data_IF_572066243091
#
_entry.id   IF_572066243091
#
_cell.length_a   1.000
_cell.length_b   1.000
_cell.length_c   1.000
_cell.angle_alpha   90.00
_cell.angle_beta   90.00
_cell.angle_gamma   90.00
#
_symmetry.space_group_name_H-M   'P 1'
#
loop_
_entity.id
_entity.type
_entity.pdbx_description
1 polymer ?
#
# COMPACT_ATOMS: atom_id res chain seq x y z
N UNK A 1 -5.24 -11.16 -0.47
CA UNK A 1 -5.80 -10.38 -1.46
C UNK A 1 -6.45 -9.17 -0.89
N UNK A 2 -6.60 -8.32 -2.02
CA UNK A 2 -7.37 -6.83 -1.56
C UNK A 2 -8.66 -7.42 -2.43
N UNK A 3 -10.28 -7.63 -1.78
CA UNK A 3 -11.10 -7.49 -2.51
C UNK A 3 -11.97 -5.91 -2.01
N UNK A 4 -12.84 -5.88 -2.66
CA UNK A 4 -13.66 -4.66 -2.04
C UNK A 4 -15.15 -5.33 -2.74
N UNK A 5 -16.29 -5.27 -1.97
CA UNK A 5 -17.31 -5.38 -1.87
C UNK A 5 -18.29 -4.31 -2.86
N UNK A 6 -18.72 -4.25 -3.95
CA UNK A 6 -19.62 -3.91 -4.79
C UNK A 6 -20.77 -3.42 -4.84
N UNK A 7 -20.69 -2.37 -4.46
CA UNK A 7 -22.24 -1.90 -4.02
C UNK A 7 -23.57 -1.79 -5.28
N UNK A 8 -24.87 -1.72 -5.06
CA UNK A 8 -26.00 -2.38 -6.23
C UNK A 8 -25.80 -0.76 -6.40
N UNK A 9 -25.77 -0.38 -7.81
CA UNK A 9 -25.86 0.95 -8.60
C UNK A 9 -24.87 1.72 -8.42
N UNK A 10 -23.27 1.09 -7.91
CA UNK A 10 -22.41 1.95 -8.11
C UNK A 10 -21.60 1.77 -9.43
N UNK A 11 -21.35 2.86 -9.76
CA UNK A 11 -20.92 3.23 -10.46
C UNK A 11 -18.94 2.69 -10.46
N UNK A 12 -18.96 1.84 -11.61
CA UNK A 12 -17.18 1.06 -11.30
C UNK A 12 -16.41 1.95 -11.09
N UNK A 13 -15.82 3.22 -11.80
CA UNK A 13 -14.91 3.96 -11.59
C UNK A 13 -15.01 4.14 -9.62
N UNK A 14 -15.75 4.17 -9.22
CA UNK A 14 -15.94 4.71 -7.57
C UNK A 14 -15.33 3.18 -6.57
N UNK A 15 -15.59 2.09 -7.30
CA UNK A 15 -15.21 0.78 -7.34
C UNK A 15 -14.11 0.58 -7.05
N UNK A 16 -13.34 0.64 -8.54
CA UNK A 16 -12.06 1.11 -9.02
C UNK A 16 -11.08 1.73 -8.17
N UNK A 17 -11.48 3.15 -7.81
CA UNK A 17 -10.73 3.80 -6.76
C UNK A 17 -10.66 3.26 -5.39
N UNK A 18 -11.72 2.60 -4.85
CA UNK A 18 -11.86 1.76 -3.55
C UNK A 18 -10.61 0.59 -3.46
N UNK A 19 -11.17 0.00 -4.60
CA UNK A 19 -10.43 -1.42 -4.96
C UNK A 19 -8.48 -0.55 -4.88
N UNK A 20 -8.11 0.52 -5.71
CA UNK A 20 -6.47 0.64 -5.80
C UNK A 20 -6.11 0.74 -4.69
N UNK A 21 -7.08 1.75 -3.61
CA UNK A 21 -6.52 2.04 -2.29
C UNK A 21 -6.47 1.33 -1.42
N UNK A 22 -7.07 0.25 -1.23
CA UNK A 22 -6.71 -0.84 -0.86
C UNK A 22 -5.74 -1.78 -1.13
N UNK A 23 -5.71 -1.98 -2.40
CA UNK A 23 -4.41 -2.64 -3.23
C UNK A 23 -2.81 -2.05 -3.19
N UNK A 24 -3.01 -0.41 -2.95
CA UNK A 24 -2.16 0.08 -2.62
C UNK A 24 -1.12 -0.68 -1.17
N UNK A 25 -1.35 -0.43 -0.56
CA UNK A 25 -0.71 -1.04 0.98
C UNK A 25 -0.43 -2.33 0.26
N UNK A 26 -1.39 -3.04 0.19
CA UNK A 26 -0.83 -4.67 -0.34
C UNK A 26 0.94 -4.74 -0.98
N UNK A 27 0.81 -3.70 -2.48
CA UNK A 27 1.85 -3.82 -3.20
C UNK A 27 2.97 -2.92 -2.62
N UNK A 28 3.22 -1.89 -1.24
CA UNK A 28 3.95 -1.75 -0.94
C UNK A 28 4.26 -2.15 -0.28
N UNK A 29 4.20 -3.42 0.89
CA UNK A 29 4.25 -4.55 1.42
C UNK A 29 5.19 -5.72 0.65
N UNK A 30 4.86 -5.88 -0.34
CA UNK A 30 5.42 -6.98 -1.17
C UNK A 30 6.29 -6.28 -1.64
N UNK A 31 6.78 -4.91 -2.38
CA UNK A 31 7.89 -4.45 -2.44
C UNK A 31 9.12 -4.73 -1.57
N UNK A 32 8.47 -4.11 0.13
CA UNK A 32 9.16 -4.11 1.03
C UNK A 32 10.18 -5.88 1.36
N UNK A 33 9.30 -6.57 0.91
CA UNK A 33 9.97 -8.13 1.28
C UNK A 33 10.65 -8.79 -0.46
N UNK A 34 10.42 -7.86 -1.35
CA UNK A 34 11.18 -8.65 -2.55
C UNK A 34 12.66 -8.63 -2.90
N UNK A 35 13.07 -8.23 -1.50
CA UNK A 35 14.59 -7.90 -1.45
C UNK A 35 14.76 -8.30 0.08
N UNK A 36 15.75 -9.15 0.59
CA UNK A 36 16.23 -8.69 2.74
C UNK A 36 16.88 -7.57 2.40
N UNK A 37 16.20 -7.20 3.44
CA UNK A 37 17.03 -5.82 4.13
C UNK A 37 17.24 -6.32 4.92
N UNK A 38 19.00 -5.29 5.59
CA UNK A 38 19.53 -5.49 7.17
C UNK A 38 18.86 -5.14 7.89
N UNK A 39 19.28 -5.12 9.37
CA UNK A 39 18.59 -4.01 10.31
C UNK A 39 18.76 -2.79 10.58
N UNK A 40 20.26 -2.05 9.59
CA UNK A 40 20.61 -0.96 9.52
C UNK A 40 19.73 -0.15 8.28
N UNK A 41 19.63 -0.87 7.39
CA UNK A 41 18.22 -0.70 5.99
C UNK A 41 16.70 -0.17 6.60
N UNK A 42 16.72 -1.16 7.63
CA UNK A 42 15.16 -1.15 7.85
C UNK A 42 14.55 -0.05 8.57
N UNK A 43 16.07 0.57 9.44
CA UNK A 43 16.06 1.91 10.10
C UNK A 43 16.19 3.22 9.25
N UNK A 44 17.18 3.08 8.29
CA UNK A 44 16.99 4.16 7.30
C UNK A 44 15.42 4.47 6.74
N UNK A 45 14.90 3.10 6.42
CA UNK A 45 13.80 3.62 5.49
C UNK A 45 12.74 4.14 6.56
N UNK A 46 12.49 3.31 7.34
CA UNK A 46 11.50 4.05 8.70
C UNK A 46 12.23 5.56 8.80
N UNK A 47 13.38 5.90 9.29
CA UNK A 47 13.48 7.38 9.02
C UNK A 47 13.09 8.36 8.14
N UNK A 48 13.23 7.71 6.79
CA UNK A 48 13.12 8.77 5.94
C UNK A 48 11.41 8.56 5.48
N UNK A 49 10.95 7.53 5.91
CA UNK A 49 9.41 7.46 5.73
C UNK A 49 8.50 8.65 6.87
N UNK A 50 9.11 8.78 8.10
CA UNK A 50 8.84 10.02 9.03
C UNK A 50 9.05 11.45 8.54
N UNK A 51 10.01 11.46 8.04
CA UNK A 51 10.48 12.82 7.31
C UNK A 51 9.73 13.12 6.01
N UNK A 52 9.08 12.64 5.50
CA UNK A 52 7.94 12.82 4.24
C UNK A 52 6.68 13.54 4.89
N UNK A 53 6.58 13.62 6.49
CA UNK A 53 5.45 14.44 6.82
C UNK A 53 5.80 15.30 7.64
N UNK A 54 6.56 15.55 8.19
CA UNK A 54 7.47 16.53 8.68
C UNK A 54 7.44 17.98 8.09
#
# INVERSE_FOLDING_TARGET
>A
MASVVVKEGEPIEKALKRFQKVAAANKSEARKREYHLSKKEKRIYKQNQNKKFG
#
